data_IF_292931408104
#
_entry.id   IF_292931408104
#
_cell.length_a   1.000
_cell.length_b   1.000
_cell.length_c   1.000
_cell.angle_alpha   90.00
_cell.angle_beta   90.00
_cell.angle_gamma   90.00
#
_symmetry.space_group_name_H-M   'P 1'
#
loop_
_entity.id
_entity.type
_entity.pdbx_description
1 polymer ?
#
# COMPACT_ATOMS: atom_id res chain seq x y z
N UNK A 1 -10.49 -2.41 -13.78
CA UNK A 1 -10.73 -2.32 -12.32
C UNK A 1 -9.48 -1.81 -11.43
N UNK A 2 -9.52 -1.10 -10.18
CA UNK A 2 -8.70 -0.92 -9.21
C UNK A 2 -9.04 -1.44 -8.46
N UNK A 3 -7.37 -2.06 -7.77
CA UNK A 3 -7.69 -1.83 -6.56
C UNK A 3 -6.20 -1.34 -5.65
N UNK A 4 -6.42 -1.21 -4.63
CA UNK A 4 -5.70 -1.00 -3.48
C UNK A 4 -4.94 -2.00 -2.67
N UNK A 5 -3.71 -2.48 -2.53
CA UNK A 5 -2.87 -3.25 -2.03
C UNK A 5 -2.12 -2.46 -1.26
N UNK A 6 -2.35 -2.87 0.15
CA UNK A 6 -1.54 -2.34 1.38
C UNK A 6 -0.64 -3.16 2.42
N UNK A 7 0.38 -2.78 2.91
CA UNK A 7 0.80 -2.95 3.82
C UNK A 7 0.85 -2.33 5.04
N UNK A 8 0.55 -3.40 5.82
CA UNK A 8 0.29 -3.08 7.25
C UNK A 8 1.76 -3.62 8.24
N UNK A 9 1.92 -2.26 8.67
CA UNK A 9 2.27 -2.19 10.48
C UNK A 9 3.24 -2.80 10.22
N UNK A 10 4.73 -3.53 10.60
CA UNK A 10 5.51 -4.37 11.04
C UNK A 10 6.40 -5.09 10.04
N UNK A 11 6.81 -3.79 8.82
CA UNK A 11 7.34 -4.31 7.62
C UNK A 11 8.33 -4.77 7.96
N UNK A 12 9.11 -5.97 7.16
CA UNK A 12 10.52 -6.65 7.44
C UNK A 12 11.53 -5.60 6.98
N UNK A 13 12.94 -6.04 7.49
CA UNK A 13 13.71 -4.85 7.80
C UNK A 13 14.46 -5.12 5.88
N UNK A 14 13.94 -4.15 5.53
CA UNK A 14 14.60 -3.64 4.22
C UNK A 14 16.28 -3.54 4.21
N UNK A 15 16.45 -4.78 3.19
CA UNK A 15 18.19 -5.05 2.74
C UNK A 15 18.24 -5.03 1.18
N UNK A 16 19.35 -4.59 0.56
CA UNK A 16 19.56 -4.39 -1.08
C UNK A 16 18.79 -5.10 -1.96
N UNK A 17 19.05 -6.58 -1.33
CA UNK A 17 18.36 -7.21 -2.42
C UNK A 17 16.55 -6.89 -2.28
N UNK A 18 15.90 -6.32 -1.49
CA UNK A 18 14.77 -6.03 -1.60
C UNK A 18 14.86 -5.01 -2.21
N UNK A 19 14.97 -3.89 -2.00
CA UNK A 19 15.02 -2.66 -2.61
C UNK A 19 15.53 -3.06 -4.31
N UNK A 20 16.22 -4.26 -4.46
CA UNK A 20 16.59 -3.76 -6.20
C UNK A 20 15.31 -5.03 -6.47
N UNK A 21 14.78 -5.66 -5.76
CA UNK A 21 13.84 -6.61 -6.43
C UNK A 21 12.56 -5.92 -6.96
N UNK A 22 12.14 -5.29 -5.68
CA UNK A 22 11.38 -4.20 -5.68
C UNK A 22 11.02 -3.20 -6.63
N UNK A 23 12.35 -2.53 -7.19
CA UNK A 23 12.51 -1.50 -7.94
C UNK A 23 12.21 -2.26 -9.37
N UNK A 24 12.33 -3.58 -9.39
CA UNK A 24 12.49 -4.08 -10.71
C UNK A 24 10.75 -4.63 -10.80
N UNK A 25 10.37 -4.93 -10.27
CA UNK A 25 8.48 -4.96 -10.04
C UNK A 25 8.17 -3.68 -10.34
N UNK A 26 8.30 -2.89 -9.35
CA UNK A 26 7.92 -1.65 -10.16
C UNK A 26 7.73 -1.14 -11.13
N UNK A 27 8.82 -1.16 -11.63
CA UNK A 27 9.24 -0.54 -12.82
C UNK A 27 8.71 -1.49 -14.27
N UNK A 28 8.70 -2.55 -14.18
CA UNK A 28 7.70 -3.86 -14.83
C UNK A 28 6.57 -2.92 -14.54
N UNK A 29 5.67 -2.82 -13.70
CA UNK A 29 4.34 -2.70 -13.27
C UNK A 29 3.67 -1.50 -13.84
N UNK A 30 4.69 -0.59 -13.75
CA UNK A 30 4.57 1.03 -14.18
C UNK A 30 4.94 1.08 -15.66
N UNK A 31 5.78 -0.04 -16.64
CA UNK A 31 5.82 0.02 -18.11
C UNK A 31 4.53 -0.63 -18.62
N UNK A 32 4.32 -1.75 -17.68
CA UNK A 32 2.58 -2.25 -18.55
C UNK A 32 1.47 -1.42 -18.29
N UNK A 33 1.56 -0.35 -17.83
CA UNK A 33 0.03 0.79 -17.37
C UNK A 33 -0.48 0.05 -16.00
N UNK A 34 -0.16 -1.10 -15.53
CA UNK A 34 -1.01 -1.55 -14.40
C UNK A 34 -0.79 -0.63 -12.84
N UNK A 35 0.29 -0.62 -12.74
CA UNK A 35 0.48 0.38 -11.73
C UNK A 35 0.44 2.05 -11.73
N UNK A 36 -0.10 2.60 -11.06
CA UNK A 36 -0.87 4.06 -11.16
C UNK A 36 -0.26 4.98 -10.49
N UNK A 37 -0.27 4.07 -9.04
CA UNK A 37 0.72 5.09 -7.58
C UNK A 37 1.09 3.84 -7.14
N UNK A 38 2.47 4.34 -6.41
CA UNK A 38 3.01 3.43 -4.86
C UNK A 38 3.69 4.53 -4.45
N UNK A 39 3.86 4.13 -3.19
CA UNK A 39 4.58 5.00 -1.77
C UNK A 39 4.79 4.43 -0.41
N UNK A 40 5.36 5.00 0.22
CA UNK A 40 5.81 4.47 1.60
C UNK A 40 5.16 5.36 2.52
N UNK A 41 4.34 5.38 3.40
CA UNK A 41 3.52 6.53 4.04
C UNK A 41 4.73 6.62 5.77
N UNK A 42 4.65 7.75 6.30
CA UNK A 42 5.30 7.93 7.31
C UNK A 42 4.77 7.76 9.00
N UNK A 43 5.56 7.02 9.34
CA UNK A 43 5.23 6.39 10.78
C UNK A 43 4.24 7.74 11.59
N UNK A 44 4.62 8.79 11.45
CA UNK A 44 4.41 9.94 12.10
C UNK A 44 2.90 10.46 11.02
N UNK A 45 1.82 11.05 11.75
CA UNK A 45 0.75 11.87 11.02
C UNK A 45 -0.09 12.46 12.27
N UNK A 46 -0.92 12.69 11.16
CA UNK A 46 -1.73 13.86 12.07
C UNK A 46 -3.54 12.93 12.16
N UNK A 47 -3.92 12.66 13.07
CA UNK A 47 -5.33 12.47 13.34
C UNK A 47 -6.07 13.64 13.19
N UNK A 48 -7.34 13.13 12.84
CA UNK A 48 -8.46 14.07 12.69
C UNK A 48 -9.70 13.64 13.03
N UNK A 49 -9.95 14.45 13.91
CA UNK A 49 -11.70 14.06 14.30
C UNK A 49 -12.60 15.22 14.07
N UNK A 50 -13.92 14.82 13.74
CA UNK A 50 -14.75 15.92 12.91
C UNK A 50 -15.84 15.59 13.47
N UNK A 51 -16.71 16.60 14.17
CA UNK A 51 -17.97 16.46 14.86
C UNK A 51 -18.75 17.64 14.48
N UNK A 52 -19.99 18.00 13.37
CA UNK A 52 -20.95 19.22 13.53
C UNK A 52 -20.33 19.60 12.22
N UNK A 53 -19.32 19.41 11.54
CA UNK A 53 -18.45 19.87 10.62
C UNK A 53 -17.31 20.86 10.85
N UNK A 54 -17.00 20.52 12.29
CA UNK A 54 -15.73 21.23 12.97
C UNK A 54 -14.61 19.97 12.67
N UNK A 55 -13.58 20.25 12.55
CA UNK A 55 -11.94 19.15 12.62
C UNK A 55 -11.49 19.52 13.57
N UNK A 56 -11.00 18.32 14.67
CA UNK A 56 -9.79 18.23 15.29
C UNK A 56 -8.92 17.47 14.93
N UNK A 57 -7.36 18.16 15.61
CA UNK A 57 -6.18 17.58 14.25
C UNK A 57 -5.39 17.17 15.25
N UNK A 58 -5.20 16.19 15.81
CA UNK A 58 -3.96 16.01 16.55
C UNK A 58 -2.39 15.03 15.85
N UNK A 59 -1.39 15.43 16.17
CA UNK A 59 -0.10 15.22 15.82
C UNK A 59 0.45 14.74 16.74
N UNK A 60 1.22 13.53 16.16
CA UNK A 60 1.71 12.15 16.54
C UNK A 60 1.98 10.92 16.08
N UNK A 61 2.31 10.43 16.41
CA UNK A 61 3.06 8.83 16.04
C UNK A 61 1.55 8.22 16.44
N UNK A 62 1.07 7.17 15.11
CA UNK A 62 0.16 5.91 15.80
C UNK A 62 0.73 5.26 16.64
N UNK A 63 -0.58 4.47 17.31
CA UNK A 63 -0.35 4.35 18.57
C UNK A 63 -0.23 2.33 18.54
N UNK A 64 -0.70 2.05 17.12
CA UNK A 64 -0.77 0.76 17.16
C UNK A 64 0.11 0.91 15.33
N UNK A 65 1.09 0.07 15.79
CA UNK A 65 1.78 -0.11 14.49
C UNK A 65 1.23 -0.82 13.43
N UNK A 66 1.01 -1.54 14.23
CA UNK A 66 -0.18 -3.35 13.24
C UNK A 66 -1.10 -2.89 12.72
N UNK A 67 -2.08 -2.18 12.91
CA UNK A 67 -3.09 -1.35 12.01
C UNK A 67 -3.04 -0.54 11.50
N UNK A 68 -2.02 0.26 11.16
CA UNK A 68 -0.81 1.36 10.37
C UNK A 68 -0.30 0.36 8.98
N UNK A 69 -1.62 1.22 8.18
CA UNK A 69 -0.84 1.58 6.62
C UNK A 69 0.53 1.70 6.60
N UNK A 70 1.47 1.28 5.92
CA UNK A 70 3.14 1.77 5.63
C UNK A 70 3.58 2.01 4.53
N UNK A 71 2.88 1.23 3.72
CA UNK A 71 2.78 1.61 2.18
C UNK A 71 1.64 1.27 1.38
N UNK A 72 1.59 1.34 0.32
CA UNK A 72 0.18 1.34 -0.63
C UNK A 72 0.72 1.70 -2.13
N UNK A 73 0.09 0.32 -2.75
CA UNK A 73 0.18 0.17 -4.24
C UNK A 73 -1.35 0.57 -4.47
N UNK A 74 -1.75 1.22 -5.79
CA UNK A 74 -2.93 1.45 -6.73
C UNK A 74 -2.28 0.79 -7.95
N UNK A 75 -2.93 -0.33 -8.76
CA UNK A 75 -3.09 -0.69 -9.81
C UNK A 75 -4.58 -0.72 -10.64
N UNK A 76 -4.19 -1.12 -11.96
CA UNK A 76 -5.44 -1.03 -12.65
C UNK A 76 -5.50 -2.46 -13.66
N UNK A 77 -6.31 -3.37 -13.11
CA UNK A 77 -6.35 -4.52 -13.62
C UNK A 77 -7.61 -4.90 -14.08
N UNK A 78 -7.51 -6.50 -14.78
CA UNK A 78 -9.03 -6.51 -15.41
C UNK A 78 -10.00 -7.44 -14.05
N UNK A 79 -9.33 -8.18 -13.62
CA UNK A 79 -10.08 -8.87 -12.60
C UNK A 79 -9.44 -8.39 -11.40
N UNK A 80 -10.13 -9.30 -10.25
CA UNK A 80 -9.74 -9.69 -8.61
C UNK A 80 -8.46 -10.51 -8.70
N UNK A 81 -8.94 -11.66 -9.81
CA UNK A 81 -7.78 -12.71 -10.11
C UNK A 81 -6.44 -12.49 -10.39
N UNK A 82 -6.64 -10.98 -11.22
CA UNK A 82 -5.54 -10.57 -11.94
C UNK A 82 -4.69 -9.90 -10.60
N UNK A 83 -5.53 -9.75 -9.78
CA UNK A 83 -5.16 -8.74 -8.43
C UNK A 83 -4.54 -9.46 -7.41
N UNK A 84 -5.17 -10.64 -7.23
CA UNK A 84 -4.55 -11.59 -6.50
C UNK A 84 -3.19 -12.01 -6.98
N UNK A 85 -3.23 -12.49 -8.26
CA UNK A 85 -1.81 -12.58 -8.98
C UNK A 85 -0.87 -11.60 -8.63
N UNK A 86 -1.45 -10.32 -8.76
CA UNK A 86 -0.36 -9.50 -8.39
C UNK A 86 0.14 -9.64 -7.59
N UNK A 87 -0.41 -9.31 -6.35
CA UNK A 87 -0.40 -10.12 -5.04
C UNK A 87 0.39 -10.59 -4.22
N UNK A 88 0.71 -12.05 -5.22
CA UNK A 88 1.48 -12.81 -4.96
C UNK A 88 2.88 -12.44 -4.99
N UNK A 89 3.12 -12.05 -6.04
CA UNK A 89 4.09 -11.66 -6.59
C UNK A 89 4.98 -10.26 -5.69
N UNK A 90 3.97 -9.83 -5.52
CA UNK A 90 4.42 -9.04 -4.50
C UNK A 90 5.02 -9.22 -3.19
N UNK A 91 3.65 -10.05 -3.04
CA UNK A 91 4.10 -10.92 -1.23
C UNK A 91 5.40 -11.85 -1.50
N UNK A 92 5.96 -12.39 -2.69
CA UNK A 92 7.04 -13.06 -2.93
C UNK A 92 8.74 -12.42 -2.87
N UNK A 93 8.01 -11.06 -3.58
CA UNK A 93 9.11 -9.73 -3.31
C UNK A 93 9.92 -9.90 -1.33
N UNK A 94 8.53 -9.40 -1.36
CA UNK A 94 8.86 -8.81 0.30
C UNK A 94 8.87 -10.30 1.47
N UNK A 95 8.19 -11.32 1.19
CA UNK A 95 8.42 -12.51 2.09
C UNK A 95 7.50 -12.53 3.22
N UNK A 96 7.88 -11.49 4.16
CA UNK A 96 7.21 -11.45 5.29
C UNK A 96 6.31 -10.49 5.47
N UNK A 97 5.12 -10.52 6.66
CA UNK A 97 4.03 -9.00 6.56
C UNK A 97 2.63 -9.73 6.51
N UNK A 98 1.97 -8.38 6.65
CA UNK A 98 0.34 -9.07 6.25
C UNK A 98 0.18 -7.50 5.68
N UNK A 99 -0.86 -7.52 4.88
CA UNK A 99 -1.76 -6.26 4.20
C UNK A 99 -2.94 -6.90 3.75
N UNK A 100 -3.60 -6.09 2.73
CA UNK A 100 -4.87 -6.04 2.85
C UNK A 100 -4.57 -5.91 0.39
N UNK A 101 -5.87 -6.25 -0.08
CA UNK A 101 -6.12 -6.15 -1.02
C UNK A 101 -7.69 -5.82 -1.05
N UNK A 102 -7.77 -4.27 -1.89
CA UNK A 102 -9.62 -3.97 -1.56
C UNK A 102 -9.61 -3.25 -2.76
N UNK A 103 -10.69 -3.72 -4.02
CA UNK A 103 -11.18 -2.62 -4.67
C UNK A 103 -11.72 -1.51 -4.38
N UNK A 104 -11.45 -0.55 -5.55
CA UNK A 104 -11.62 0.92 -5.42
C UNK A 104 -12.47 1.50 -6.56
N UNK A 105 -13.58 2.00 -5.33
CA UNK A 105 -14.68 2.60 -6.29
C UNK A 105 -14.87 4.10 -6.59
N UNK A 106 -14.89 4.48 -7.57
CA UNK A 106 -14.90 5.90 -7.93
C UNK A 106 -15.37 6.13 -9.45
N UNK A 107 -14.82 7.40 -9.71
CA UNK A 107 -15.06 7.96 -10.63
C UNK A 107 -13.63 7.51 -12.07
N UNK A 108 -14.00 6.91 -13.03
CA UNK A 108 -12.43 6.71 -13.78
C UNK A 108 -12.32 7.91 -15.00
#
# INVERSE_FOLDING_TARGET
MRFLMTLNGGAPQADDQLYADMGEFVEELTKAGVLLATGGLAMEGTHITASGGRATFTDGPYAEAKETIVSFALVDVRSKEEAIELSRRFWAVVKDGEGDLRQVYGPE
#
